data_IF_728900578208
#
_entry.id   IF_728900578208
#
_cell.length_a   1.000
_cell.length_b   1.000
_cell.length_c   1.000
_cell.angle_alpha   90.00
_cell.angle_beta   90.00
_cell.angle_gamma   90.00
#
_symmetry.space_group_name_H-M   'P 1'
#
loop_
_entity.id
_entity.type
_entity.pdbx_description
1 polymer ?
#
# COMPACT_ATOMS: atom_id res chain seq x y z
N UNK A 1 27.69 -23.06 25.40
CA UNK A 1 27.63 -24.16 24.15
C UNK A 1 26.22 -23.84 23.58
N UNK A 2 25.78 -22.85 23.26
CA UNK A 2 24.10 -22.51 22.44
C UNK A 2 23.99 -23.19 21.48
N UNK A 3 23.39 -24.14 21.11
CA UNK A 3 23.06 -25.58 20.17
C UNK A 3 23.11 -24.88 19.23
N UNK A 4 23.48 -24.71 17.54
CA UNK A 4 23.78 -24.23 16.17
C UNK A 4 22.21 -24.63 15.79
N UNK A 5 21.11 -25.31 16.22
CA UNK A 5 19.98 -25.19 16.18
C UNK A 5 18.81 -24.25 16.39
N UNK A 6 19.73 -23.35 17.89
CA UNK A 6 18.25 -22.14 17.93
C UNK A 6 19.04 -21.02 17.62
N UNK A 7 19.92 -21.27 16.23
CA UNK A 7 19.73 -19.75 15.22
C UNK A 7 19.08 -20.10 13.97
N UNK A 8 18.49 -21.09 13.93
CA UNK A 8 18.07 -21.37 12.46
C UNK A 8 16.22 -21.10 12.66
N UNK A 9 16.06 -20.55 13.71
CA UNK A 9 14.03 -20.98 14.21
C UNK A 9 13.88 -19.64 14.14
N UNK A 10 14.35 -18.46 13.45
CA UNK A 10 14.13 -17.49 13.73
C UNK A 10 14.08 -16.47 12.31
N UNK A 11 14.32 -16.90 11.37
CA UNK A 11 14.12 -16.08 10.12
C UNK A 11 12.50 -16.22 9.74
N UNK A 12 11.41 -15.22 10.57
CA UNK A 12 10.69 -14.84 10.36
C UNK A 12 10.12 -14.98 8.91
N UNK A 13 9.68 -15.65 8.23
CA UNK A 13 9.57 -15.46 6.47
C UNK A 13 8.58 -13.74 6.04
N UNK A 14 9.14 -13.08 5.39
CA UNK A 14 9.38 -11.65 5.31
C UNK A 14 7.51 -11.83 4.41
N UNK A 15 6.46 -11.39 4.88
CA UNK A 15 5.31 -11.71 4.92
C UNK A 15 4.72 -10.62 3.03
N UNK A 16 3.85 -11.19 2.81
CA UNK A 16 3.08 -10.58 1.20
C UNK A 16 3.31 -9.30 1.65
N UNK A 17 2.63 -8.53 2.53
CA UNK A 17 3.18 -6.68 2.27
C UNK A 17 4.10 -6.42 2.56
N UNK A 18 6.06 -7.15 2.97
CA UNK A 18 6.69 -6.51 2.76
C UNK A 18 7.38 -6.55 1.73
N UNK A 19 7.25 -7.69 1.03
CA UNK A 19 7.42 -8.03 -0.60
C UNK A 19 7.13 -6.82 -0.98
N UNK A 20 5.48 -6.54 -1.16
CA UNK A 20 4.44 -5.36 -2.09
C UNK A 20 5.27 -4.11 -1.46
N UNK A 21 5.53 -3.96 -0.51
CA UNK A 21 6.28 -2.30 0.39
C UNK A 21 7.52 -2.08 -0.73
N UNK A 22 8.13 -3.13 -0.86
CA UNK A 22 9.47 -3.20 -1.52
C UNK A 22 9.33 -2.82 -2.77
N UNK A 23 8.48 -3.28 -3.51
CA UNK A 23 8.32 -3.79 -5.04
C UNK A 23 7.66 -2.32 -5.44
N UNK A 24 7.33 -1.49 -5.05
CA UNK A 24 6.32 -0.27 -4.34
C UNK A 24 7.45 0.97 -4.71
N UNK A 25 8.20 0.56 -3.95
CA UNK A 25 9.61 1.70 -3.89
C UNK A 25 10.40 1.46 -4.96
N UNK A 26 10.27 0.77 -6.47
CA UNK A 26 10.92 0.52 -7.13
C UNK A 26 10.84 2.11 -8.09
N UNK A 27 11.59 2.21 -9.16
CA UNK A 27 11.68 3.56 -10.05
C UNK A 27 10.01 3.36 -10.66
N UNK A 28 9.30 4.87 -10.59
CA UNK A 28 8.17 4.84 -11.31
C UNK A 28 6.89 3.31 -11.22
N UNK A 29 7.19 2.55 -10.06
CA UNK A 29 6.05 1.59 -10.07
C UNK A 29 4.69 2.07 -9.46
N UNK A 30 3.89 1.75 -10.04
CA UNK A 30 2.25 2.18 -9.89
C UNK A 30 1.62 1.43 -10.09
N UNK A 31 -0.01 1.36 -9.13
CA UNK A 31 -1.04 0.19 -9.84
C UNK A 31 -0.73 -0.66 -10.68
N UNK A 32 -0.92 -0.25 -12.06
CA UNK A 32 -0.96 -1.15 -13.12
C UNK A 32 0.18 -2.06 -13.51
N UNK A 33 1.64 -1.48 -13.54
CA UNK A 33 2.79 -2.08 -13.23
C UNK A 33 2.82 -3.46 -12.41
N UNK A 34 2.24 -2.76 -11.36
CA UNK A 34 2.99 -3.71 -9.81
C UNK A 34 1.82 -5.02 -10.50
N UNK A 35 0.35 -4.79 -11.00
CA UNK A 35 -0.62 -5.73 -11.11
C UNK A 35 -0.08 -6.39 -12.03
N UNK A 36 0.36 -5.86 -13.08
CA UNK A 36 1.05 -6.69 -14.27
C UNK A 36 2.45 -7.88 -14.23
N UNK A 37 3.32 -7.26 -12.82
CA UNK A 37 4.00 -7.82 -12.50
C UNK A 37 3.80 -8.64 -11.71
N UNK A 38 2.57 -8.55 -10.91
CA UNK A 38 2.38 -9.91 -9.66
C UNK A 38 1.69 -10.97 -10.86
N UNK A 39 1.12 -10.92 -12.13
CA UNK A 39 0.14 -11.69 -12.91
C UNK A 39 0.82 -13.26 -12.82
N UNK A 40 -0.22 -14.05 -12.56
CA UNK A 40 0.49 -15.41 -11.96
C UNK A 40 1.77 -15.47 -10.91
N UNK A 41 1.77 -14.78 -10.18
CA UNK A 41 2.91 -14.65 -9.26
C UNK A 41 2.78 -14.08 -7.87
N UNK A 42 3.15 -14.98 -6.45
CA UNK A 42 3.51 -14.26 -5.24
C UNK A 42 4.67 -12.96 -5.58
N UNK A 43 4.10 -12.05 -4.65
CA UNK A 43 5.42 -11.09 -4.61
C UNK A 43 6.66 -11.03 -4.16
N UNK A 44 6.72 -12.15 -3.49
CA UNK A 44 8.33 -12.78 -3.16
C UNK A 44 9.21 -13.48 -4.97
N UNK A 45 7.88 -14.18 -5.62
CA UNK A 45 8.72 -14.30 -7.10
C UNK A 45 8.65 -13.55 -7.87
N UNK A 46 7.95 -12.33 -7.95
CA UNK A 46 8.06 -10.94 -8.38
C UNK A 46 9.23 -10.05 -8.13
N UNK A 47 9.70 -10.12 -6.97
CA UNK A 47 10.82 -9.47 -6.61
C UNK A 47 11.91 -10.22 -7.14
N UNK A 48 11.95 -11.60 -7.42
CA UNK A 48 13.39 -12.31 -7.52
C UNK A 48 13.46 -12.15 -9.09
N UNK A 49 12.01 -11.59 -9.98
CA UNK A 49 12.04 -11.63 -11.97
C UNK A 49 12.84 -10.14 -11.54
N UNK A 50 12.01 -9.43 -10.50
CA UNK A 50 13.00 -7.59 -10.83
C UNK A 50 14.22 -8.12 -10.52
N UNK A 51 15.13 -8.47 -9.52
CA UNK A 51 16.07 -8.82 -9.38
C UNK A 51 16.95 -9.48 -10.83
N UNK A 52 16.16 -10.29 -11.09
CA UNK A 52 16.71 -10.96 -12.51
C UNK A 52 16.82 -10.01 -14.11
N UNK A 53 16.35 -8.61 -13.85
CA UNK A 53 16.45 -7.71 -14.91
C UNK A 53 16.01 -8.28 -15.84
N UNK A 54 15.51 -9.18 -16.18
CA UNK A 54 14.33 -9.78 -17.29
C UNK A 54 13.18 -9.06 -17.90
N UNK A 55 12.73 -8.63 -19.02
CA UNK A 55 11.25 -7.71 -19.19
C UNK A 55 10.69 -9.40 -19.44
N UNK A 56 9.45 -8.97 -18.57
CA UNK A 56 7.95 -9.44 -19.28
C UNK A 56 6.96 -8.82 -19.85
N UNK A 57 6.40 -10.28 -20.79
CA UNK A 57 5.86 -9.78 -21.49
C UNK A 57 4.51 -8.93 -20.76
N UNK A 58 3.85 -9.31 -19.77
CA UNK A 58 2.90 -8.61 -19.26
C UNK A 58 2.97 -7.60 -18.66
N UNK A 59 4.48 -7.04 -18.34
CA UNK A 59 4.58 -5.43 -18.41
C UNK A 59 5.02 -4.92 -18.94
N UNK A 60 5.55 -5.17 -20.73
CA UNK A 60 5.36 -4.90 -21.73
C UNK A 60 3.90 -4.53 -22.27
N UNK A 61 3.56 -5.38 -22.05
CA UNK A 61 1.57 -4.93 -22.43
C UNK A 61 0.90 -3.36 -22.29
N UNK A 62 1.81 -2.89 -20.39
CA UNK A 62 1.29 -1.78 -19.81
C UNK A 62 2.26 -1.18 -20.40
N UNK A 63 3.86 -0.84 -20.80
CA UNK A 63 4.74 0.28 -20.96
C UNK A 63 5.32 0.13 -22.35
N UNK A 64 4.74 -0.80 -23.06
CA UNK A 64 5.48 -1.16 -24.31
C UNK A 64 6.74 -1.08 -24.47
N UNK A 65 7.29 -0.64 -25.87
CA UNK A 65 8.99 -0.66 -25.89
C UNK A 65 10.43 -0.49 -24.79
N UNK A 66 9.06 0.05 -23.61
CA UNK A 66 10.09 0.78 -22.51
C UNK A 66 10.68 -0.35 -21.72
N UNK A 67 10.11 -1.72 -21.84
CA UNK A 67 10.31 -2.99 -20.92
C UNK A 67 11.12 -3.37 -21.00
N UNK A 68 12.51 -3.28 -21.37
CA UNK A 68 13.64 -3.85 -21.36
C UNK A 68 14.43 -3.01 -20.20
N UNK A 69 13.86 -1.61 -20.84
CA UNK A 69 15.05 -0.60 -20.28
C UNK A 69 14.49 0.11 -18.25
N UNK A 70 12.92 -0.37 -18.74
CA UNK A 70 12.10 -0.35 -17.14
C UNK A 70 13.15 -1.78 -15.98
N UNK A 71 12.99 -2.89 -16.60
CA UNK A 71 13.48 -4.33 -15.96
C UNK A 71 14.57 -3.98 -15.73
N UNK A 72 16.02 -3.08 -16.58
CA UNK A 72 17.16 -2.82 -16.34
C UNK A 72 17.06 -1.71 -15.10
N UNK A 73 16.04 -0.86 -15.04
CA UNK A 73 16.33 0.09 -14.28
C UNK A 73 15.63 -0.39 -12.85
N UNK A 74 14.80 -1.63 -12.47
CA UNK A 74 14.57 -1.92 -11.75
C UNK A 74 15.27 -2.74 -10.85
N UNK A 75 16.36 -3.32 -12.00
CA UNK A 75 17.07 -4.63 -11.68
C UNK A 75 18.20 -3.79 -10.37
N UNK A 76 18.68 -2.44 -11.37
CA UNK A 76 19.45 -1.76 -10.51
C UNK A 76 19.23 -1.04 -9.31
N UNK A 77 17.57 -0.61 -8.99
CA UNK A 77 17.50 -0.03 -8.08
C UNK A 77 17.11 -1.18 -6.59
N UNK A 78 16.49 -2.27 -7.24
CA UNK A 78 16.56 -3.82 -6.54
C UNK A 78 17.71 -3.86 -5.44
N UNK A 79 18.98 -3.29 -6.19
CA UNK A 79 20.54 -3.99 -5.70
C UNK A 79 20.90 -3.15 -4.45
N UNK A 80 19.78 -1.80 -3.89
CA UNK A 80 20.14 -0.93 -2.86
C UNK A 80 19.11 -1.49 -1.44
N UNK A 81 17.66 -2.04 -2.27
CA UNK A 81 16.65 -2.25 -1.84
C UNK A 81 16.79 -3.56 -1.07
N UNK A 82 16.79 -3.79 0.53
CA UNK A 82 16.82 -4.68 1.61
C UNK A 82 15.42 -4.72 2.04
N UNK A 83 14.60 -5.94 1.46
CA UNK A 83 13.18 -6.02 2.01
C UNK A 83 12.62 -5.88 3.13
N UNK A 84 13.83 -7.06 3.99
CA UNK A 84 13.62 -6.90 5.57
C UNK A 84 13.28 -5.79 5.92
N UNK A 85 14.59 -4.67 5.59
CA UNK A 85 14.82 -3.54 6.22
C UNK A 85 13.90 -2.58 5.97
N UNK A 86 13.06 -2.52 5.06
CA UNK A 86 12.01 -2.16 4.12
C UNK A 86 10.82 -1.90 5.44
N UNK A 87 10.53 -3.14 5.49
CA UNK A 87 9.45 -3.46 5.99
C UNK A 87 10.13 -3.41 7.39
N UNK A 88 10.99 -3.70 7.97
CA UNK A 88 11.30 -3.34 9.40
C UNK A 88 11.32 -1.66 9.88
N UNK A 89 11.44 -1.00 8.89
CA UNK A 89 11.95 0.56 8.69
C UNK A 89 9.96 1.33 8.66
N UNK A 90 8.93 0.08 7.98
CA UNK A 90 7.93 0.96 7.61
C UNK A 90 7.29 0.60 9.10
N UNK A 91 7.35 -0.57 9.35
CA UNK A 91 6.62 -0.80 11.19
C UNK A 91 7.38 -0.18 11.99
N UNK A 92 8.49 0.07 11.89
CA UNK A 92 8.79 1.01 13.26
C UNK A 92 8.19 2.50 12.84
N UNK A 93 7.68 2.81 11.88
CA UNK A 93 7.30 4.25 11.74
C UNK A 93 5.84 4.06 11.99
N UNK A 94 5.27 3.01 12.33
CA UNK A 94 3.97 3.27 12.93
C UNK A 94 2.83 2.88 11.95
N UNK A 95 3.06 2.06 10.41
CA UNK A 95 2.78 1.86 9.51
C UNK A 95 2.35 0.66 9.81
N UNK A 96 1.42 -0.24 9.18
CA UNK A 96 0.95 -1.59 9.08
C UNK A 96 0.32 -1.77 7.48
N UNK A 97 1.14 -2.61 7.09
CA UNK A 97 0.75 -2.93 5.90
C UNK A 97 0.17 -4.57 5.45
N UNK A 98 -1.22 -4.21 5.03
CA UNK A 98 -1.77 -5.17 4.57
C UNK A 98 -2.03 -5.66 3.13
N UNK A 99 -2.15 -7.04 2.82
CA UNK A 99 -2.25 -7.54 1.74
C UNK A 99 -3.19 -7.79 1.25
N UNK A 100 -3.67 -7.22 -0.22
CA UNK A 100 -4.71 -8.39 -0.52
C UNK A 100 -4.77 -10.10 -0.40
N UNK A 101 -6.18 -10.24 0.40
CA UNK A 101 -5.90 -11.67 0.68
C UNK A 101 -5.68 -11.79 1.79
N UNK A 102 -4.90 -11.16 2.77
CA UNK A 102 -4.69 -11.26 4.34
C UNK A 102 -6.23 -11.03 5.12
N UNK A 103 -6.65 -11.89 6.21
CA UNK A 103 -7.70 -11.81 7.19
C UNK A 103 -8.49 -10.04 7.63
N UNK A 104 -6.76 -9.71 7.61
CA UNK A 104 -7.20 -8.14 8.33
C UNK A 104 -7.49 -7.32 6.93
N UNK A 105 -7.31 -7.64 5.51
CA UNK A 105 -7.53 -7.17 4.14
C UNK A 105 -9.94 -6.33 4.71
N UNK A 106 -9.52 -5.23 4.52
CA UNK A 106 -11.10 -4.64 4.57
C UNK A 106 -11.96 -5.53 3.72
N UNK A 107 -12.96 -6.61 4.15
CA UNK A 107 -13.71 -6.50 3.02
C UNK A 107 -14.52 -5.75 2.19
N UNK A 108 -15.24 -4.22 2.85
CA UNK A 108 -15.93 -3.45 2.07
C UNK A 108 -14.72 -3.01 0.53
N UNK A 109 -13.25 -3.56 0.75
CA UNK A 109 -12.54 -2.94 -0.57
C UNK A 109 -12.25 -4.53 -1.28
N UNK A 110 -12.76 -5.87 -1.15
CA UNK A 110 -12.75 -6.98 -2.03
C UNK A 110 -13.70 -6.46 -3.34
N UNK A 111 -14.47 -6.06 -2.78
CA UNK A 111 -15.50 -5.60 -4.25
C UNK A 111 -14.64 -5.21 -5.69
N UNK A 112 -14.23 -4.23 -4.89
CA UNK A 112 -13.30 -2.96 -5.99
C UNK A 112 -12.89 -4.28 -7.25
N UNK A 113 -13.55 -4.01 -8.64
CA UNK A 113 -12.57 -4.32 -9.75
C UNK A 113 -10.88 -4.47 -10.05
N UNK A 114 -10.74 -3.57 -9.56
CA UNK A 114 -9.12 -3.51 -9.10
C UNK A 114 -8.51 -3.31 -7.81
N UNK A 115 -8.81 -4.22 -6.96
CA UNK A 115 -8.18 -3.75 -5.34
C UNK A 115 -6.68 -3.49 -5.48
N UNK A 116 -6.42 -2.86 -3.97
CA UNK A 116 -5.12 -2.79 -3.91
C UNK A 116 -4.32 -3.46 -3.68
N UNK A 117 -2.96 -4.24 -4.10
CA UNK A 117 -2.80 -5.41 -3.49
C UNK A 117 -1.93 -5.08 -2.63
N UNK A 118 -1.23 -3.93 -1.86
CA UNK A 118 -1.40 -3.65 -0.34
C UNK A 118 -2.00 -2.16 0.30
N UNK A 119 -2.44 -2.45 1.28
CA UNK A 119 -3.09 -1.41 1.91
C UNK A 119 -1.95 -0.76 2.92
N UNK A 120 -1.88 0.62 3.37
CA UNK A 120 -0.87 1.10 3.78
C UNK A 120 -1.73 2.00 5.56
N UNK A 121 -1.67 1.51 6.28
CA UNK A 121 -2.44 1.99 7.39
C UNK A 121 -1.81 3.05 8.39
N UNK A 122 -2.36 4.18 9.22
CA UNK A 122 -1.65 4.29 10.41
C UNK A 122 -3.05 4.91 11.18
N UNK A 123 -2.84 4.05 12.38
CA UNK A 123 -4.06 3.95 13.40
C UNK A 123 -4.60 2.62 13.06
N UNK A 124 -6.39 2.98 13.25
CA UNK A 124 -7.26 1.99 13.73
C UNK A 124 -7.82 1.16 12.29
N UNK A 125 -7.78 0.13 11.56
CA UNK A 125 -7.94 -0.47 9.97
C UNK A 125 -9.29 -0.47 10.49
N UNK A 126 -9.78 -1.37 10.96
CA UNK A 126 -10.95 -1.61 11.45
C UNK A 126 -12.08 -0.59 11.34
N UNK A 127 -11.52 1.03 11.73
CA UNK A 127 -12.52 2.00 11.20
C UNK A 127 -13.07 1.96 10.06
N UNK A 128 -12.56 0.95 8.91
CA UNK A 128 -12.86 1.24 7.38
C UNK A 128 -13.76 0.10 7.44
N UNK A 129 -14.06 -0.47 8.24
CA UNK A 129 -14.86 -1.59 8.30
C UNK A 129 -16.67 -1.00 8.78
N UNK A 130 -16.56 0.25 9.54
CA UNK A 130 -18.12 0.96 9.85
C UNK A 130 -18.91 0.89 8.60
N UNK A 131 -20.20 0.52 9.14
CA UNK A 131 -21.54 0.38 7.78
C UNK A 131 -21.22 1.62 6.70
N UNK A 132 -22.17 2.48 8.30
CA UNK A 132 -21.78 3.84 7.22
C UNK A 132 -21.15 4.76 7.36
N UNK A 133 -20.95 5.28 6.35
CA UNK A 133 -19.93 5.82 5.74
C UNK A 133 -20.50 7.46 4.68
N UNK A 134 -19.80 8.54 5.48
CA UNK A 134 -19.84 9.61 4.75
C UNK A 134 -18.78 9.99 4.15
N UNK A 135 -18.94 10.68 2.69
CA UNK A 135 -17.36 11.09 2.07
C UNK A 135 -17.92 12.66 2.15
N UNK A 136 -16.76 13.56 2.62
CA UNK A 136 -16.66 14.52 2.80
C UNK A 136 -15.13 15.19 2.18
N UNK A 137 -15.80 16.04 0.79
CA UNK A 137 -14.55 16.28 0.05
C UNK A 137 -14.54 18.22 -0.45
N UNK A 138 -13.51 18.67 -0.54
CA UNK A 138 -13.58 19.56 -1.07
C UNK A 138 -12.57 20.70 -1.14
N UNK A 139 -12.72 21.69 -1.62
CA UNK A 139 -11.68 22.75 -2.01
C UNK A 139 -10.30 22.75 -1.10
N UNK A 140 -8.82 22.40 -1.74
CA UNK A 140 -7.95 22.90 -0.92
C UNK A 140 -7.64 24.20 -0.95
N UNK A 141 -8.37 25.62 -0.77
CA UNK A 141 -8.17 26.78 -0.58
C UNK A 141 -10.16 27.22 -0.08
N UNK A 142 -10.37 26.53 0.95
CA UNK A 142 -11.31 26.53 1.78
C UNK A 142 -11.41 27.69 2.26
N UNK A 143 -12.53 29.12 2.82
CA UNK A 143 -12.58 29.62 3.34
C UNK A 143 -13.26 29.60 4.56
N UNK A 144 -12.89 30.36 5.66
CA UNK A 144 -12.64 29.95 7.39
C UNK A 144 -13.65 29.17 7.77
N UNK A 145 -15.11 29.95 7.32
CA UNK A 145 -16.32 29.43 7.68
C UNK A 145 -16.44 27.90 7.00
N UNK A 146 -16.55 27.98 5.29
CA UNK A 146 -16.21 26.17 4.93
C UNK A 146 -15.18 25.28 5.48
N UNK A 147 -14.43 25.60 6.53
CA UNK A 147 -13.53 24.71 7.41
C UNK A 147 -14.31 24.03 8.36
N UNK A 148 -14.96 25.29 9.34
CA UNK A 148 -15.68 25.32 10.28
C UNK A 148 -17.07 24.29 9.76
N UNK A 149 -17.64 24.67 9.26
CA UNK A 149 -18.49 23.69 8.55
C UNK A 149 -18.56 22.25 8.38
N UNK A 150 -17.20 21.92 7.92
CA UNK A 150 -16.59 20.83 7.49
C UNK A 150 -16.50 20.02 8.76
N UNK A 151 -15.58 20.63 9.72
CA UNK A 151 -15.02 20.47 11.41
C UNK A 151 -16.50 19.73 12.22
N UNK A 152 -17.77 20.71 11.95
CA UNK A 152 -18.67 20.76 12.64
C UNK A 152 -19.34 19.45 12.47
N UNK A 153 -19.38 18.83 11.03
CA UNK A 153 -20.30 18.15 10.07
C UNK A 153 -19.87 16.98 10.12
N UNK A 154 -18.27 16.51 10.11
CA UNK A 154 -17.52 15.80 10.64
C UNK A 154 -17.93 15.02 12.00
N UNK A 155 -17.68 16.18 12.77
CA UNK A 155 -17.77 15.81 13.97
C UNK A 155 -18.93 14.96 14.67
N UNK A 156 -20.22 15.88 14.24
CA UNK A 156 -21.28 15.38 14.73
C UNK A 156 -21.80 14.27 13.78
N UNK A 157 -21.38 13.86 12.34
CA UNK A 157 -21.27 12.20 11.64
C UNK A 157 -20.76 11.58 12.47
N UNK A 158 -19.52 11.72 13.29
CA UNK A 158 -18.67 10.58 14.36
C UNK A 158 -19.31 10.45 15.07
N UNK A 159 -19.84 11.60 16.24
CA UNK A 159 -20.73 11.12 17.29
C UNK A 159 -22.05 10.16 17.00
N UNK A 160 -22.79 10.41 15.77
CA UNK A 160 -23.94 9.71 15.21
C UNK A 160 -23.53 8.51 14.53
N UNK A 161 -22.15 8.05 15.10
CA UNK A 161 -21.45 6.29 14.64
C UNK A 161 -21.42 6.32 12.91
N UNK A 162 -21.57 7.80 12.09
CA UNK A 162 -21.00 7.31 11.00
C UNK A 162 -19.58 8.02 10.71
N UNK A 163 -19.02 6.72 9.95
CA UNK A 163 -17.35 6.96 9.31
C UNK A 163 -17.46 7.97 8.05
N UNK A 164 -16.61 8.90 8.87
CA UNK A 164 -16.36 9.96 7.79
C UNK A 164 -14.71 9.64 6.83
N UNK A 165 -15.32 9.72 5.73
CA UNK A 165 -14.34 9.49 4.46
C UNK A 165 -13.80 10.60 3.77
N UNK A 166 -12.73 10.71 4.12
CA UNK A 166 -12.07 11.88 3.45
C UNK A 166 -10.36 11.67 2.98
N UNK A 167 -10.20 12.47 1.68
CA UNK A 167 -9.19 12.32 1.27
C UNK A 167 -7.67 12.77 1.91
N UNK A 168 -7.91 13.27 3.05
CA UNK A 168 -6.99 14.37 3.76
C UNK A 168 -5.95 15.56 3.14
N UNK A 169 -6.66 15.97 2.00
CA UNK A 169 -5.76 16.97 1.24
C UNK A 169 -6.21 18.20 2.05
N UNK A 170 -5.18 18.92 1.91
CA UNK A 170 -4.95 20.49 2.37
C UNK A 170 -6.83 21.28 2.53
N UNK A 171 -7.57 22.22 2.99
CA UNK A 171 -8.69 22.63 3.15
C UNK A 171 -9.89 21.85 3.45
N UNK A 172 -10.68 21.75 3.02
CA UNK A 172 -12.02 20.44 3.53
C UNK A 172 -11.52 19.45 4.12
N UNK A 173 -10.81 18.40 3.03
CA UNK A 173 -10.65 17.40 3.28
C UNK A 173 -10.06 16.94 4.47
N UNK A 174 -9.10 18.05 5.08
CA UNK A 174 -8.44 17.77 6.12
C UNK A 174 -8.97 18.77 7.43
N UNK A 175 -9.86 19.04 7.42
CA UNK A 175 -10.60 19.60 8.33
C UNK A 175 -11.95 18.79 8.77
N UNK A 176 -12.42 17.72 8.00
CA UNK A 176 -13.44 16.83 8.31
C UNK A 176 -12.74 15.90 9.16
#
# INVERSE_FOLDING_TARGET
MASTDDVVANQAELPEAGWLTSLLGLPAMGPRRLAALLDGRSPAEAWVVVCSGRPLPEVAAVVGGRVAALATEWAEAARAIQPEAVWSATRAAGVEGVAYGDASYPRCLLDDPEPAPVLFAVGRLEAVAVPSRVAIVGTRRCTRYGRDVATELGGSLAEAGVAVVSGLALGIDGAA
#
